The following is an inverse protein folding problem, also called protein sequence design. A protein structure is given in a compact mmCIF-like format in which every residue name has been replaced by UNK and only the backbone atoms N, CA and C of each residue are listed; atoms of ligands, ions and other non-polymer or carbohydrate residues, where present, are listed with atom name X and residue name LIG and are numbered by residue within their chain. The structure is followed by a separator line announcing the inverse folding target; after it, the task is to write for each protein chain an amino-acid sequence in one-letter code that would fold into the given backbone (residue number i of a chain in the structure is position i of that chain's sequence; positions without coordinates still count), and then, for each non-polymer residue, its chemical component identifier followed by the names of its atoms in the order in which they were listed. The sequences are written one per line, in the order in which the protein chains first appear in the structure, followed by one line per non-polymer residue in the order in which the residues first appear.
data_IF_333483776963
#
_entry.id   IF_333483776963
#
_cell.length_a   1.000
_cell.length_b   1.000
_cell.length_c   1.000
_cell.angle_alpha   90.00
_cell.angle_beta   90.00
_cell.angle_gamma   90.00
#
_symmetry.space_group_name_H-M   'P 1'
#
loop_
_entity.id
_entity.type
_entity.pdbx_description
1 polymer ?
#
# COMPACT_ATOMS: atom_id res chain seq x y z
N UNK A 1 -1.63 -8.04 1.64
CA UNK A 1 -1.26 -6.83 2.89
C UNK A 1 0.23 -6.47 3.49
N UNK A 2 0.80 -5.85 3.27
CA UNK A 2 1.74 -5.68 4.24
C UNK A 2 1.81 -4.74 5.27
N UNK A 3 2.33 -4.93 6.70
CA UNK A 3 1.61 -4.18 7.64
C UNK A 3 3.65 -4.10 8.25
N UNK A 4 3.51 -2.71 8.83
CA UNK A 4 4.66 -2.13 9.70
C UNK A 4 3.73 -1.73 11.21
N UNK A 5 4.36 -2.20 12.15
CA UNK A 5 4.28 -2.14 13.63
C UNK A 5 5.68 -1.65 14.20
N UNK A 6 5.36 -0.57 14.83
CA UNK A 6 6.43 -0.19 15.90
C UNK A 6 5.89 -0.43 17.41
N UNK A 7 6.32 -0.79 18.22
CA UNK A 7 5.58 -1.01 19.45
C UNK A 7 7.27 -1.39 20.42
N UNK A 8 7.20 -0.83 21.44
CA UNK A 8 8.50 -1.36 21.98
C UNK A 8 8.39 -1.87 23.45
N UNK A 9 7.35 -2.31 23.66
CA UNK A 9 6.85 -3.20 24.61
C UNK A 9 6.49 -4.71 23.95
N UNK A 10 7.39 -5.92 24.05
CA UNK A 10 7.38 -7.28 23.23
C UNK A 10 5.99 -7.96 23.71
N UNK A 11 5.14 -7.61 24.61
CA UNK A 11 4.22 -8.46 24.94
C UNK A 11 3.14 -7.78 23.90
N UNK A 12 3.04 -6.26 23.60
CA UNK A 12 1.89 -5.85 22.74
C UNK A 12 2.08 -6.27 21.80
N UNK A 13 3.27 -6.16 20.81
CA UNK A 13 3.80 -6.74 20.02
C UNK A 13 3.11 -8.24 19.20
N UNK A 14 3.38 -9.22 20.04
CA UNK A 14 3.12 -10.43 20.54
C UNK A 14 1.56 -10.48 20.39
N UNK A 15 0.43 -9.53 20.76
CA UNK A 15 -0.38 -9.89 21.01
C UNK A 15 -1.17 -9.16 19.74
N UNK A 16 -0.65 -8.01 19.19
CA UNK A 16 -0.81 -7.50 18.15
C UNK A 16 -0.91 -8.35 16.33
N UNK A 17 0.50 -9.08 16.57
CA UNK A 17 0.45 -10.38 15.32
C UNK A 17 -0.02 -11.08 15.50
N UNK A 18 -1.05 -11.62 16.74
CA UNK A 18 -2.01 -12.92 17.11
C UNK A 18 -2.91 -11.99 16.35
N UNK A 19 -3.55 -10.79 16.79
CA UNK A 19 -5.08 -10.26 16.36
C UNK A 19 -5.18 -10.30 14.86
N UNK A 20 -3.81 -9.79 14.01
CA UNK A 20 -3.67 -9.42 12.53
C UNK A 20 -3.33 -10.76 12.08
N UNK A 21 -2.94 -11.68 12.42
CA UNK A 21 -2.74 -13.26 11.97
C UNK A 21 -3.99 -13.84 12.31
N UNK A 22 -4.83 -13.60 12.90
CA UNK A 22 -6.19 -13.79 13.14
C UNK A 22 -7.31 -13.40 12.33
N UNK A 23 -7.13 -12.13 11.69
CA UNK A 23 -8.12 -11.61 10.84
C UNK A 23 -7.33 -11.77 9.27
N UNK A 24 -6.53 -12.08 9.25
CA UNK A 24 -5.74 -12.47 7.80
C UNK A 24 -6.30 -14.37 7.51
N UNK A 25 -6.11 -15.18 8.69
CA UNK A 25 -7.14 -16.36 8.67
C UNK A 25 -8.73 -16.10 7.85
N UNK A 26 -9.40 -15.55 9.16
CA UNK A 26 -10.99 -15.31 8.78
C UNK A 26 -11.31 -14.67 7.55
N UNK A 27 -10.58 -14.22 7.17
CA UNK A 27 -10.26 -12.98 5.76
C UNK A 27 -9.61 -14.08 4.37
N UNK A 28 -9.26 -15.28 4.74
CA UNK A 28 -8.08 -15.42 3.91
C UNK A 28 -7.43 -14.67 3.03
N UNK A 29 -6.61 -13.91 3.96
CA UNK A 29 -5.60 -12.76 3.29
C UNK A 29 -4.69 -12.86 2.97
N UNK A 30 -3.08 -13.05 2.54
CA UNK A 30 -2.06 -13.19 2.47
C UNK A 30 -1.98 -11.82 3.15
N UNK A 31 -1.31 -12.36 4.47
CA UNK A 31 -0.85 -10.75 5.42
C UNK A 31 0.82 -11.42 5.57
N UNK A 32 1.58 -9.78 5.69
CA UNK A 32 2.93 -9.85 6.39
C UNK A 32 3.23 -9.22 6.95
N UNK A 33 3.42 -9.02 8.24
CA UNK A 33 4.03 -8.25 9.57
C UNK A 33 5.51 -8.19 9.93
N UNK A 34 5.91 -6.63 9.45
CA UNK A 34 7.28 -6.48 10.47
C UNK A 34 7.03 -5.66 11.56
N UNK A 35 7.19 -6.06 12.57
CA UNK A 35 7.31 -5.81 13.62
C UNK A 35 9.07 -4.93 13.96
N UNK A 36 8.69 -3.92 14.74
CA UNK A 36 10.30 -3.08 15.18
C UNK A 36 9.56 -2.71 16.45
N UNK A 37 10.77 -2.32 17.13
CA UNK A 37 10.81 -2.23 18.70
C UNK A 37 11.32 -0.89 18.97
N UNK A 38 11.51 -0.12 17.71
CA UNK A 38 11.78 1.10 18.22
C UNK A 38 11.52 2.12 16.67
N UNK A 39 11.70 3.38 16.87
CA UNK A 39 11.57 4.38 15.57
C UNK A 39 12.89 4.48 14.52
N UNK A 40 14.38 4.10 15.68
CA UNK A 40 15.44 4.16 14.52
C UNK A 40 15.88 3.22 14.28
N UNK A 41 15.37 1.38 14.37
CA UNK A 41 15.50 -0.07 13.80
C UNK A 41 14.23 0.42 12.53
N UNK A 42 13.16 1.10 12.46
CA UNK A 42 12.01 1.12 11.58
C UNK A 42 13.04 2.29 10.65
N UNK A 43 13.49 3.72 10.52
CA UNK A 43 14.01 4.43 9.76
C UNK A 43 15.38 3.75 9.14
N UNK A 44 15.95 2.97 10.08
CA UNK A 44 17.21 2.17 9.34
C UNK A 44 17.10 1.06 8.24
N UNK A 45 15.92 0.54 8.23
CA UNK A 45 15.48 -0.37 7.23
C UNK A 45 14.52 0.59 6.18
N UNK A 46 14.11 1.55 6.62
CA UNK A 46 13.42 2.27 5.44
C UNK A 46 13.82 3.52 5.55
N UNK A 47 14.26 4.12 5.03
CA UNK A 47 14.95 5.36 5.05
C UNK A 47 14.32 6.46 4.28
N UNK A 48 13.20 5.81 3.41
CA UNK A 48 12.48 7.24 2.52
C UNK A 48 11.37 6.43 1.49
N UNK A 49 11.95 5.00 1.86
CA UNK A 49 10.17 4.30 1.06
C UNK A 49 9.75 3.79 2.16
N UNK A 50 8.21 3.37 2.01
CA UNK A 50 7.32 2.93 3.00
C UNK A 50 6.44 1.74 2.27
N UNK A 51 7.05 0.54 1.90
CA UNK A 51 5.90 -0.20 1.38
C UNK A 51 5.21 -1.05 1.74
N UNK A 52 4.18 -0.14 2.47
CA UNK A 52 3.59 -0.64 3.65
C UNK A 52 2.13 -0.47 3.08
N UNK A 53 1.23 -0.97 3.62
CA UNK A 53 -0.35 -0.97 3.15
C UNK A 53 -0.85 -0.24 4.11
N UNK A 54 -0.05 -0.70 5.44
CA UNK A 54 -0.32 0.70 6.85
C UNK A 54 0.76 0.17 7.90
N UNK A 55 0.81 1.20 8.83
CA UNK A 55 1.79 1.66 9.32
C UNK A 55 0.87 2.09 10.46
N UNK A 56 1.57 1.04 11.74
CA UNK A 56 1.02 0.77 12.86
C UNK A 56 2.31 1.71 13.96
N UNK A 57 1.83 3.11 14.78
CA UNK A 57 2.65 3.51 15.32
C UNK A 57 1.92 3.51 17.27
N UNK A 58 2.54 2.85 17.67
CA UNK A 58 2.62 3.31 19.39
C UNK A 58 3.17 4.95 19.30
N UNK A 59 2.43 5.84 20.27
CA UNK A 59 2.60 7.03 20.43
C UNK A 59 4.17 6.49 21.20
N UNK A 60 4.27 6.30 22.51
CA UNK A 60 5.36 5.94 23.29
C UNK A 60 6.09 5.05 23.08
N UNK A 61 7.16 5.29 22.09
CA UNK A 61 8.06 4.76 21.38
C UNK A 61 9.38 5.51 22.26
N UNK A 62 9.88 4.31 22.52
CA UNK A 62 11.49 4.84 23.11
C UNK A 62 12.37 5.16 21.88
N UNK A 63 12.61 6.59 23.10
CA UNK A 63 13.71 7.49 21.99
C UNK A 63 12.67 8.82 21.03
N UNK A 64 12.63 8.23 19.92
CA UNK A 64 11.98 9.42 19.23
C UNK A 64 10.40 8.84 18.98
N UNK A 65 9.27 9.28 20.02
CA UNK A 65 7.97 8.90 19.70
C UNK A 65 7.40 9.03 18.57
N UNK A 66 5.90 8.33 18.03
CA UNK A 66 5.45 7.52 17.27
C UNK A 66 4.95 9.03 16.38
N UNK A 67 4.79 10.45 16.93
CA UNK A 67 4.09 11.17 16.18
C UNK A 67 5.64 12.05 15.35
N UNK A 68 6.55 12.28 16.43
CA UNK A 68 7.93 12.51 15.81
C UNK A 68 7.94 11.61 14.41
N UNK A 69 8.07 10.49 14.66
CA UNK A 69 8.29 9.00 13.06
C UNK A 69 7.23 9.19 12.42
N UNK A 70 5.66 9.27 12.66
CA UNK A 70 4.50 9.57 11.49
C UNK A 70 5.23 10.70 10.92
N UNK A 71 5.79 11.91 11.34
CA UNK A 71 5.64 13.46 10.60
C UNK A 71 7.07 13.02 9.96
N UNK A 72 8.32 12.31 9.98
CA UNK A 72 9.35 11.67 9.57
C UNK A 72 8.97 11.34 7.99
N UNK A 73 7.64 10.22 8.54
CA UNK A 73 7.27 9.40 7.54
C UNK A 73 6.30 10.47 6.57
N UNK A 74 6.16 11.54 6.61
CA UNK A 74 5.08 12.39 5.85
C UNK A 74 6.03 13.33 5.18
N UNK A 75 7.38 13.68 5.16
CA UNK A 75 8.64 14.26 4.98
C UNK A 75 8.54 13.26 2.88
N UNK A 76 8.39 12.19 3.03
CA UNK A 76 8.57 11.61 2.19
C UNK A 76 7.74 10.70 1.38
N UNK A 77 6.54 10.04 2.83
CA UNK A 77 5.67 9.55 1.97
C UNK A 77 3.80 10.41 2.75
N UNK A 78 3.42 11.43 1.54
CA UNK A 78 2.02 11.38 2.30
C UNK A 78 0.80 10.53 1.71
N UNK A 79 1.00 9.46 1.56
CA UNK A 79 -0.02 8.30 1.74
C UNK A 79 -0.66 8.03 2.14
N UNK A 80 0.54 6.96 2.69
CA UNK A 80 0.88 5.32 3.91
C UNK A 80 -0.29 5.92 4.39
N UNK A 81 -1.05 4.82 4.60
CA UNK A 81 -2.21 4.75 5.94
C UNK A 81 -1.35 4.48 7.38
N UNK A 82 -1.09 5.71 8.33
CA UNK A 82 -0.59 5.44 9.15
C UNK A 82 -2.16 5.43 10.56
N UNK A 83 -1.72 4.41 11.36
CA UNK A 83 -3.34 4.19 12.64
C UNK A 83 -2.37 4.15 13.86
N UNK A 84 -2.35 5.18 14.42
CA UNK A 84 -1.62 4.94 15.96
C UNK A 84 -2.51 3.90 16.77
N UNK A 85 -1.65 3.73 17.76
CA UNK A 85 -1.83 3.01 18.90
C UNK A 85 -1.89 3.65 20.45
N UNK A 86 -2.25 3.97 21.30
CA UNK A 86 -1.97 4.87 22.21
C UNK A 86 -3.21 4.72 23.36
N UNK A 87 -2.26 4.65 24.78
CA UNK A 87 -2.94 4.72 26.12
C UNK A 87 -3.64 6.01 26.05
N UNK A 88 -3.17 7.12 25.62
CA UNK A 88 -3.44 8.32 25.44
C UNK A 88 -4.48 9.31 24.85
N UNK A 89 -5.65 9.86 25.44
CA UNK A 89 -7.00 10.12 24.37
C UNK A 89 -6.57 11.57 23.58
N UNK A 90 -5.69 12.84 24.66
CA UNK A 90 -4.95 14.15 24.37
C UNK A 90 -4.73 13.61 23.25
N UNK A 91 -3.67 13.06 22.35
CA UNK A 91 -2.92 13.24 21.05
C UNK A 91 -3.69 12.57 19.88
N UNK A 92 -5.06 12.32 20.16
CA UNK A 92 -6.12 12.28 18.95
C UNK A 92 -6.49 14.00 17.85
N UNK A 93 -6.07 15.09 18.94
CA UNK A 93 -5.93 16.15 17.62
C UNK A 93 -4.87 16.67 17.02
N UNK A 94 -3.55 16.12 17.45
CA UNK A 94 -2.21 16.14 17.01
C UNK A 94 -2.29 15.47 15.74
N UNK A 95 -3.10 14.63 15.49
CA UNK A 95 -2.76 13.80 14.14
C UNK A 95 -3.61 13.96 13.04
N UNK A 96 -4.01 15.37 13.80
CA UNK A 96 -4.63 15.88 12.43
C UNK A 96 -3.19 16.68 11.05
N UNK A 97 -2.46 16.64 11.67
CA UNK A 97 -0.85 17.25 11.61
C UNK A 97 -0.39 16.06 10.77
N UNK A 98 -0.46 14.95 10.87
CA UNK A 98 0.31 14.05 10.50
C UNK A 98 -0.56 12.91 9.41
N UNK A 99 -2.14 13.21 9.04
CA UNK A 99 -2.98 12.88 8.19
C UNK A 99 -3.04 11.18 8.26
N UNK A 100 -3.30 10.95 10.14
CA UNK A 100 -3.50 9.78 10.32
C UNK A 100 -4.71 9.06 9.61
N UNK A 101 -4.84 7.83 9.47
CA UNK A 101 -6.04 7.44 9.30
C UNK A 101 -6.64 7.05 10.12
N UNK A 102 -6.46 6.43 11.72
CA UNK A 102 -7.43 6.29 12.79
C UNK A 102 -6.25 6.61 13.87
N UNK A 103 -7.04 6.62 15.05
CA UNK A 103 -6.39 5.99 16.12
C UNK A 103 -7.26 5.41 16.86
N UNK A 104 -6.96 4.45 17.68
CA UNK A 104 -6.87 3.11 18.55
C UNK A 104 -6.35 3.27 19.77
N UNK A 105 -7.64 3.23 20.97
CA UNK A 105 -7.02 3.28 22.31
C UNK A 105 -6.66 1.96 22.73
N UNK A 106 -5.46 1.96 23.43
CA UNK A 106 -5.17 0.43 23.95
C UNK A 106 -6.40 0.01 25.43
N UNK A 107 -6.93 -1.15 25.46
CA UNK A 107 -6.49 -2.61 24.87
C UNK A 107 -6.88 -2.35 23.54
N UNK A 108 -6.06 -2.79 22.03
CA UNK A 108 -7.10 -3.16 20.90
C UNK A 108 -7.14 -4.91 21.07
N UNK A 109 -8.67 -4.63 20.56
CA UNK A 109 -9.43 -5.83 20.35
C UNK A 109 -9.58 -5.83 19.04
N UNK A 110 -10.06 -7.49 18.91
CA UNK A 110 -10.98 -7.59 17.33
C UNK A 110 -12.35 -7.10 17.11
N UNK A 111 -13.10 -6.41 18.07
CA UNK A 111 -13.82 -5.48 17.88
C UNK A 111 -13.43 -4.45 17.72
N UNK A 112 -12.37 -3.62 18.10
CA UNK A 112 -11.82 -2.34 17.16
C UNK A 112 -10.78 -2.30 16.21
N UNK A 113 -10.34 -3.38 16.19
CA UNK A 113 -9.18 -3.44 15.00
C UNK A 113 -9.76 -3.86 13.90
N UNK A 114 -10.83 -4.85 13.68
CA UNK A 114 -11.06 -5.53 12.15
C UNK A 114 -12.17 -4.62 11.63
N UNK A 115 -12.79 -4.18 12.12
CA UNK A 115 -13.85 -3.05 11.29
C UNK A 115 -12.76 -1.89 10.37
N UNK A 116 -11.70 -1.38 11.14
CA UNK A 116 -10.53 -0.41 10.61
C UNK A 116 -10.13 -1.04 9.47
N UNK A 117 -9.51 -2.46 9.73
CA UNK A 117 -8.72 -3.45 8.73
C UNK A 117 -9.98 -3.80 7.26
N UNK A 118 -10.81 -3.33 7.39
CA UNK A 118 -12.02 -3.99 6.68
C UNK A 118 -12.20 -2.61 5.86
N UNK A 119 -12.32 -1.67 6.23
CA UNK A 119 -12.60 -0.11 6.00
C UNK A 119 -10.95 -0.04 5.00
N UNK A 120 -9.88 -0.19 5.40
CA UNK A 120 -8.99 0.12 4.67
C UNK A 120 -8.56 -0.85 3.35
N UNK A 121 -9.57 -2.30 3.57
CA UNK A 121 -9.72 -3.26 2.39
C UNK A 121 -10.24 -2.52 1.31
N UNK A 122 -11.74 -1.91 1.70
CA UNK A 122 -12.35 -1.28 1.03
C UNK A 122 -11.91 -0.49 0.26
N UNK A 123 -11.41 0.45 0.96
CA UNK A 123 -10.47 2.20 0.46
C UNK A 123 -9.80 1.40 -0.39
N UNK A 124 -9.11 0.46 -0.46
CA UNK A 124 -8.17 0.21 -1.11
C UNK A 124 -8.41 -0.96 -2.78
N UNK A 125 -9.57 -1.63 -2.56
CA UNK A 125 -10.54 -2.30 -3.61
C UNK A 125 -11.25 -1.16 -4.50
N UNK A 126 -10.86 0.29 -3.89
CA UNK A 126 -11.82 1.25 -4.52
C UNK A 126 -10.48 1.77 -5.47
N UNK A 127 -8.93 1.45 -4.92
CA UNK A 127 -8.00 2.14 -5.66
C UNK A 127 -7.75 1.90 -7.46
N UNK A 128 -8.36 2.55 -8.58
CA UNK A 128 -8.42 1.61 -9.89
C UNK A 128 -6.96 1.03 -10.27
N UNK A 129 -6.81 -0.10 -10.65
CA UNK A 129 -5.91 -0.74 -10.77
C UNK A 129 -5.06 -0.16 -11.58
N UNK A 130 -3.58 -0.02 -11.71
CA UNK A 130 -2.32 0.88 -12.24
C UNK A 130 -0.96 0.42 -12.03
N UNK A 131 -0.67 0.91 -13.02
CA UNK A 131 0.70 0.33 -13.36
C UNK A 131 1.50 2.05 -13.13
N UNK A 132 2.83 1.38 -12.51
CA UNK A 132 3.78 2.37 -12.27
C UNK A 132 4.84 2.67 -13.92
N UNK A 133 5.21 3.26 -14.63
CA UNK A 133 5.78 3.22 -15.98
C UNK A 133 7.15 4.32 -15.64
N UNK A 134 8.17 3.83 -16.24
CA UNK A 134 9.46 4.71 -16.37
C UNK A 134 9.18 5.43 -17.92
N UNK A 135 8.66 6.32 -18.11
CA UNK A 135 8.70 6.67 -19.44
C UNK A 135 9.42 8.23 -19.44
N UNK A 136 10.72 8.27 -20.40
CA UNK A 136 11.68 9.34 -20.81
C UNK A 136 12.34 9.70 -19.09
N UNK A 137 12.48 8.63 -17.71
CA UNK A 137 13.53 9.29 -16.95
C UNK A 137 12.34 9.52 -15.73
N UNK A 138 11.31 9.71 -15.87
CA UNK A 138 10.19 9.86 -15.07
C UNK A 138 9.26 8.67 -14.50
N UNK A 139 8.62 8.72 -13.41
CA UNK A 139 7.66 7.55 -12.78
C UNK A 139 6.09 7.97 -13.23
N UNK A 140 5.90 7.40 -14.00
CA UNK A 140 4.17 7.67 -14.23
C UNK A 140 3.37 7.07 -13.94
N UNK A 141 1.86 7.25 -13.35
CA UNK A 141 0.95 6.56 -12.43
C UNK A 141 -0.22 6.28 -14.01
N UNK A 142 -0.34 4.95 -14.72
CA UNK A 142 -1.02 4.91 -15.73
C UNK A 142 -1.94 3.78 -14.81
N UNK A 143 -3.38 4.04 -15.04
CA UNK A 143 -4.73 3.62 -14.87
C UNK A 143 -5.13 2.57 -15.88
N UNK A 144 -5.28 1.36 -15.27
CA UNK A 144 -5.66 0.63 -16.11
C UNK A 144 -6.90 0.71 -17.22
N UNK A 145 -7.86 1.69 -16.34
CA UNK A 145 -9.30 2.14 -16.72
C UNK A 145 -8.77 3.12 -18.36
N UNK A 146 -7.57 3.91 -18.04
CA UNK A 146 -7.64 4.81 -19.07
C UNK A 146 -6.56 4.46 -20.31
N UNK A 147 -6.45 2.86 -20.24
CA UNK A 147 -5.60 2.02 -21.06
C UNK A 147 -6.83 1.62 -22.24
N UNK A 148 -6.41 2.33 -23.42
CA UNK A 148 -8.27 1.59 -24.68
C UNK A 148 -7.06 0.71 -25.20
N UNK A 149 -5.86 0.34 -25.79
CA UNK A 149 -5.04 -1.08 -26.32
C UNK A 149 -3.80 -0.39 -26.25
N UNK A 150 -3.03 -1.83 -26.20
CA UNK A 150 -1.43 -1.79 -26.54
C UNK A 150 -1.24 -2.08 -27.84
N UNK A 151 -0.14 -1.08 -28.41
CA UNK A 151 0.49 -1.84 -30.09
C UNK A 151 1.71 -2.16 -29.52
N UNK A 152 1.96 -3.47 -30.44
CA UNK A 152 3.71 -3.94 -30.66
C UNK A 152 4.35 -3.64 -32.01
N UNK A 153 5.06 -3.34 -31.41
CA UNK A 153 6.13 -3.11 -33.04
C UNK A 153 7.15 -2.93 -32.64
N UNK A 154 8.39 -4.25 -33.18
CA UNK A 154 9.46 -4.72 -33.29
C UNK A 154 10.22 -4.33 -31.09
N UNK A 155 9.58 -4.08 -30.62
CA UNK A 155 9.95 -4.41 -29.27
C UNK A 155 9.57 -2.81 -28.12
N UNK A 156 8.99 -2.45 -29.29
CA UNK A 156 8.20 -1.13 -28.79
C UNK A 156 6.91 -1.38 -28.27
N UNK A 157 6.46 -0.47 -27.58
CA UNK A 157 5.37 -0.55 -27.04
C UNK A 157 4.50 0.43 -27.14
N UNK A 158 3.57 1.02 -27.80
CA UNK A 158 2.58 2.04 -27.95
C UNK A 158 1.05 1.76 -26.79
N UNK A 159 1.45 2.72 -25.83
CA UNK A 159 -0.29 2.78 -25.23
C UNK A 159 -0.99 4.30 -25.81
N UNK A 160 -1.76 3.30 -26.13
CA UNK A 160 -3.00 4.40 -26.09
C UNK A 160 -4.26 4.40 -25.19
N UNK A 161 -3.96 5.85 -24.72
CA UNK A 161 -4.93 6.35 -23.65
C UNK A 161 -6.10 7.38 -24.32
N UNK A 162 -6.97 7.83 -23.42
CA UNK A 162 -7.72 9.28 -23.86
C UNK A 162 -7.05 10.08 -23.93
N UNK A 163 -5.99 10.31 -23.14
CA UNK A 163 -5.31 11.67 -22.91
C UNK A 163 -4.08 11.68 -23.96
N UNK A 164 -3.79 10.58 -25.01
CA UNK A 164 -2.83 10.54 -25.41
C UNK A 164 -2.51 8.98 -26.15
N UNK A 165 -1.26 9.23 -26.54
CA UNK A 165 -0.39 8.39 -26.61
C UNK A 165 1.27 7.82 -25.91
N UNK A 166 1.60 6.85 -25.91
CA UNK A 166 3.23 6.94 -25.14
C UNK A 166 3.68 5.39 -25.69
N UNK A 167 4.82 6.06 -26.55
CA UNK A 167 5.93 4.73 -26.90
C UNK A 167 7.33 4.61 -25.69
N UNK A 168 7.21 3.44 -25.54
CA UNK A 168 8.79 3.13 -24.77
C UNK A 168 8.85 1.23 -24.99
N UNK A 169 10.40 1.33 -25.19
CA UNK A 169 10.89 -0.03 -25.53
C UNK A 169 10.56 -1.03 -24.07
N UNK A 170 9.67 -2.24 -24.64
CA UNK A 170 9.04 -3.44 -23.71
C UNK A 170 9.03 -4.46 -24.39
N UNK A 171 8.81 -5.85 -24.10
CA UNK A 171 7.96 -7.03 -24.45
C UNK A 171 6.44 -7.09 -24.64
N UNK A 172 5.74 -7.15 -25.14
CA UNK A 172 4.56 -7.25 -25.34
C UNK A 172 3.69 -8.23 -23.83
N UNK A 173 5.02 -9.89 -24.19
CA UNK A 173 4.17 -10.66 -23.19
C UNK A 173 4.59 -10.10 -21.34
N UNK A 174 6.07 -9.68 -21.28
CA UNK A 174 5.77 -8.69 -20.22
C UNK A 174 5.20 -8.02 -19.56
N UNK A 175 4.97 -6.96 -20.65
CA UNK A 175 3.59 -5.99 -20.45
C UNK A 175 2.17 -6.84 -19.47
N UNK A 176 2.23 -7.31 -20.64
CA UNK A 176 0.86 -8.12 -20.35
C UNK A 176 0.95 -8.82 -18.53
N UNK A 177 1.37 -9.59 -18.25
CA UNK A 177 1.67 -9.99 -16.79
C UNK A 177 2.08 -9.05 -15.97
N UNK A 178 2.52 -7.80 -16.44
CA UNK A 178 2.27 -6.34 -15.48
C UNK A 178 0.86 -6.35 -15.29
N UNK A 179 0.38 -5.98 -16.19
CA UNK A 179 -1.40 -5.70 -16.18
C UNK A 179 -2.00 -7.00 -15.87
N UNK A 180 -1.77 -7.82 -15.97
CA UNK A 180 -2.81 -9.12 -15.47
C UNK A 180 -2.32 -8.96 -13.83
N UNK A 181 -1.20 -8.78 -12.98
CA UNK A 181 -0.80 -8.40 -11.87
C UNK A 181 -1.37 -6.88 -10.94
N UNK A 182 -0.95 -6.44 -11.83
CA UNK A 182 -1.75 -5.07 -11.65
C UNK A 182 -3.39 -5.05 -11.25
N UNK A 183 -4.20 -5.62 -12.25
CA UNK A 183 -4.95 -6.34 -11.80
C UNK A 183 -6.09 -6.98 -10.98
N UNK A 184 -5.07 -7.99 -10.43
CA UNK A 184 -5.45 -9.15 -9.43
C UNK A 184 -5.06 -8.48 -8.37
N UNK A 185 -4.29 -7.66 -8.24
CA UNK A 185 -3.81 -6.75 -6.56
C UNK A 185 -4.92 -6.13 -6.65
N UNK A 186 -5.98 -5.38 -7.51
CA UNK A 186 -6.83 -4.29 -6.88
C UNK A 186 -7.86 -5.26 -6.74
N UNK A 187 -8.13 -6.75 -6.88
CA UNK A 187 -9.25 -7.51 -6.01
C UNK A 187 -10.20 -7.94 -7.14
N UNK A 188 -9.76 -7.51 -8.56
CA UNK A 188 -10.70 -7.94 -9.71
C UNK A 188 -10.14 -9.48 -10.37
N UNK A 189 -11.47 -9.64 -10.63
CA UNK A 189 -11.18 -10.86 -11.07
C UNK A 189 -11.88 -11.11 -12.86
N UNK A 190 -10.91 -11.97 -13.43
CA UNK A 190 -10.77 -12.26 -15.03
C UNK A 190 -9.99 -11.55 -15.58
N UNK A 191 -9.82 -11.54 -16.96
CA UNK A 191 -8.69 -11.01 -17.69
C UNK A 191 -8.99 -9.45 -17.88
N UNK A 192 -8.21 -8.91 -17.63
CA UNK A 192 -8.06 -6.81 -17.89
C UNK A 192 -8.01 -6.60 -19.37
N UNK A 193 -7.69 -7.35 -20.12
CA UNK A 193 -6.90 -7.10 -21.32
C UNK A 193 -6.65 -8.30 -22.26
N UNK A 194 -7.59 -8.81 -23.25
CA UNK A 194 -7.63 -9.49 -24.18
C UNK A 194 -6.71 -9.59 -25.54
N UNK A 195 -5.90 -10.73 -25.68
CA UNK A 195 -4.84 -10.31 -26.96
C UNK A 195 -5.97 -10.28 -28.03
N UNK A 196 -6.21 -9.58 -28.68
CA UNK A 196 -7.10 -9.55 -30.23
C UNK A 196 -6.21 -9.78 -31.35
N UNK A 197 -4.71 -9.27 -31.20
CA UNK A 197 -3.53 -9.83 -32.22
C UNK A 197 -2.05 -10.18 -31.68
N UNK A 198 -1.44 -10.98 -32.21
CA UNK A 198 -0.18 -11.01 -32.31
C UNK A 198 0.66 -9.83 -31.52
N UNK A 199 -0.05 -8.65 -31.78
CA UNK A 199 0.41 -7.63 -31.90
C UNK A 199 -0.34 -6.22 -31.07
N UNK A 200 -1.58 -6.88 -30.85
CA UNK A 200 -2.07 -6.18 -29.86
C UNK A 200 -3.38 -6.54 -28.63
N UNK A 201 -3.21 -5.93 -27.42
CA UNK A 201 -3.63 -5.99 -26.67
C UNK A 201 -5.00 -4.83 -26.10
N UNK A 202 -6.25 -5.41 -26.11
CA UNK A 202 -7.66 -4.32 -26.07
C UNK A 202 -8.27 -4.71 -25.04
N UNK A 203 -8.13 -3.85 -23.75
CA UNK A 203 -9.05 -3.47 -23.03
C UNK A 203 -10.78 -3.82 -22.83
#
# INVERSE_FOLDING_TARGET
MRIAYCEDEPAQRSRMELLLRTFAERKRLPLTVEAFSDSAAFLFQYPGSYPFDLIFLDIDLGGMDGMALARKIRETDSEVPILFLTNHKEYVFEGYEVQAFRYLLKPVTEDTLFPLLEELQAMRGQEKPHLLLSLGGETQKLFLSDLLFVESDNHYLTLHTAAGMETFKKNLSEFREELSAAWQASGETGECFAAAHRSYLVN
#
